data_IF_020612793818
#
_entry.id   IF_020612793818
#
_cell.length_a   1.000
_cell.length_b   1.000
_cell.length_c   1.000
_cell.angle_alpha   90.00
_cell.angle_beta   90.00
_cell.angle_gamma   90.00
#
_symmetry.space_group_name_H-M   'P 1'
#
loop_
_entity.id
_entity.type
_entity.pdbx_description
1 polymer ?
#
# COMPACT_ATOMS: atom_id res chain seq x y z
N UNK A 1 -53.86 -25.09 -3.90
CA UNK A 1 -52.76 -24.29 -5.07
C UNK A 1 -51.50 -23.32 -3.92
N UNK A 2 -51.29 -23.78 -3.42
CA UNK A 2 -50.38 -21.95 -2.61
C UNK A 2 -48.82 -22.11 -2.47
N UNK A 3 -48.78 -23.78 -2.38
CA UNK A 3 -47.43 -24.35 -1.79
C UNK A 3 -46.02 -24.02 -2.96
N UNK A 4 -46.51 -24.19 -4.48
CA UNK A 4 -45.14 -23.58 -5.50
C UNK A 4 -44.45 -22.34 -5.52
N UNK A 5 -45.61 -21.46 -5.33
CA UNK A 5 -44.84 -19.75 -5.32
C UNK A 5 -43.89 -19.74 -4.50
N UNK A 6 -43.80 -20.48 -2.88
CA UNK A 6 -43.15 -20.14 -1.41
C UNK A 6 -41.43 -21.05 -2.36
N UNK A 7 -41.96 -21.86 -2.91
CA UNK A 7 -40.51 -22.87 -3.18
C UNK A 7 -39.67 -21.68 -4.50
N UNK A 8 -40.20 -21.04 -5.46
CA UNK A 8 -39.63 -20.69 -6.24
C UNK A 8 -38.95 -19.30 -5.83
N UNK A 9 -39.67 -18.43 -4.81
CA UNK A 9 -39.21 -17.43 -4.14
C UNK A 9 -37.79 -17.56 -3.46
N UNK A 10 -37.60 -18.79 -2.89
CA UNK A 10 -36.37 -19.20 -1.82
C UNK A 10 -35.19 -19.15 -2.85
N UNK A 11 -36.11 -20.47 -4.04
CA UNK A 11 -34.42 -20.68 -5.38
C UNK A 11 -33.80 -19.57 -5.94
N UNK A 12 -34.55 -18.46 -5.94
CA UNK A 12 -34.26 -17.23 -6.66
C UNK A 12 -33.39 -16.53 -5.32
N UNK A 13 -33.67 -16.26 -4.30
CA UNK A 13 -33.35 -15.72 -3.20
C UNK A 13 -31.83 -16.29 -3.23
N UNK A 14 -31.67 -17.77 -2.79
CA UNK A 14 -30.19 -18.08 -2.87
C UNK A 14 -29.26 -18.15 -3.80
N UNK A 15 -29.56 -17.78 -5.52
CA UNK A 15 -29.15 -17.68 -6.32
C UNK A 15 -28.34 -16.20 -6.36
N UNK A 16 -29.61 -15.22 -6.05
CA UNK A 16 -28.76 -13.75 -6.14
C UNK A 16 -27.57 -13.36 -5.13
N UNK A 17 -27.64 -14.18 -3.36
CA UNK A 17 -26.96 -14.42 -2.54
C UNK A 17 -25.48 -15.44 -2.77
N UNK A 18 -25.41 -15.69 -3.59
CA UNK A 18 -24.25 -16.84 -3.94
C UNK A 18 -23.17 -15.75 -4.80
N UNK A 19 -23.78 -15.28 -5.39
CA UNK A 19 -22.80 -14.22 -6.28
C UNK A 19 -21.61 -13.18 -5.17
N UNK A 20 -21.95 -12.67 -4.45
CA UNK A 20 -21.56 -12.00 -3.72
C UNK A 20 -20.54 -12.48 -2.92
N UNK A 21 -19.25 -13.63 -4.06
CA UNK A 21 -17.89 -13.41 -3.35
C UNK A 21 -17.43 -12.65 -3.13
N UNK A 22 -16.54 -12.13 -1.79
CA UNK A 22 -15.98 -11.03 -2.25
C UNK A 22 -14.81 -10.93 -3.18
N UNK A 23 -14.84 -10.48 -3.61
CA UNK A 23 -14.11 -10.18 -4.97
C UNK A 23 -12.46 -10.33 -4.87
N UNK A 24 -12.17 -11.87 -5.52
CA UNK A 24 -11.02 -11.99 -5.91
C UNK A 24 -10.41 -11.49 -6.41
N UNK A 25 -9.51 -10.39 -6.24
CA UNK A 25 -8.59 -8.90 -6.42
C UNK A 25 -7.27 -9.92 -7.07
N UNK A 26 -6.49 -9.91 -7.58
CA UNK A 26 -5.17 -10.41 -8.30
C UNK A 26 -4.39 -9.42 -7.33
N UNK A 27 -3.13 -9.76 -6.69
CA UNK A 27 -2.33 -8.79 -5.80
C UNK A 27 -1.41 -8.18 -6.88
N UNK A 28 -1.64 -6.88 -6.33
CA UNK A 28 -0.91 -5.90 -6.80
C UNK A 28 0.53 -5.96 -6.90
N UNK A 29 1.29 -6.15 -8.06
CA UNK A 29 2.54 -6.40 -8.22
C UNK A 29 3.37 -4.77 -7.78
N UNK A 30 4.01 -4.97 -7.22
CA UNK A 30 4.63 -3.78 -6.24
C UNK A 30 5.51 -3.00 -6.66
N UNK A 31 6.68 -4.07 -7.89
CA UNK A 31 7.36 -3.59 -8.68
C UNK A 31 6.75 -2.66 -9.91
N UNK A 32 5.60 -3.25 -10.00
CA UNK A 32 4.80 -2.34 -11.21
C UNK A 32 4.26 -1.32 -10.73
N UNK A 33 3.77 -0.68 -9.53
CA UNK A 33 3.24 0.07 -8.79
C UNK A 33 4.34 1.36 -8.45
N UNK A 34 5.85 0.76 -8.25
CA UNK A 34 7.52 1.54 -8.08
C UNK A 34 7.41 1.89 -9.70
N UNK A 35 7.77 1.15 -10.63
CA UNK A 35 7.77 1.39 -11.82
C UNK A 35 7.23 2.63 -12.49
N UNK A 36 5.84 2.68 -12.48
CA UNK A 36 4.95 3.47 -12.67
C UNK A 36 5.23 5.42 -11.94
N UNK A 37 5.46 5.11 -10.39
CA UNK A 37 5.30 6.15 -9.95
C UNK A 37 6.79 6.36 -9.00
N UNK A 38 7.44 7.53 -10.22
CA UNK A 38 8.97 8.18 -9.70
C UNK A 38 8.58 9.16 -8.60
N UNK A 39 7.45 9.62 -8.36
CA UNK A 39 7.37 10.37 -6.91
C UNK A 39 5.85 9.93 -6.36
N UNK A 40 5.35 10.18 -4.84
CA UNK A 40 4.29 10.19 -3.76
C UNK A 40 4.40 10.70 -2.61
N UNK A 41 3.29 10.99 -2.73
CA UNK A 41 2.53 12.11 -0.79
C UNK A 41 2.00 10.97 -0.20
N UNK A 42 2.19 10.57 1.14
CA UNK A 42 1.48 10.54 2.53
C UNK A 42 0.31 11.57 2.94
N UNK A 43 -0.64 10.64 2.30
CA UNK A 43 -1.78 11.45 1.99
C UNK A 43 -2.58 10.87 3.54
N UNK A 44 -2.54 9.38 4.34
CA UNK A 44 -2.89 9.03 5.18
C UNK A 44 -1.51 8.09 5.76
N UNK A 45 -1.91 8.28 7.50
CA UNK A 45 -1.32 6.84 7.87
C UNK A 45 -2.20 6.68 8.78
N UNK A 46 -2.29 5.71 9.28
CA UNK A 46 -2.81 4.82 11.11
C UNK A 46 -2.39 5.12 11.99
N UNK A 47 -0.57 5.21 11.66
CA UNK A 47 -0.40 5.98 13.49
C UNK A 47 -0.24 7.50 13.59
N UNK A 48 -0.57 7.61 14.44
CA UNK A 48 -0.42 9.23 14.58
C UNK A 48 1.02 10.10 14.42
N UNK A 49 1.59 9.62 13.75
CA UNK A 49 2.76 10.60 13.62
C UNK A 49 2.80 11.66 13.05
N UNK A 50 2.94 12.82 13.44
CA UNK A 50 2.55 13.97 12.31
C UNK A 50 3.70 14.08 11.58
N UNK A 51 4.67 13.79 11.80
CA UNK A 51 6.03 13.87 10.60
C UNK A 51 5.78 13.19 9.29
N UNK A 52 4.56 11.82 9.07
CA UNK A 52 4.09 10.96 7.90
C UNK A 52 3.60 12.16 7.67
N UNK A 53 2.41 13.28 8.30
CA UNK A 53 1.32 14.07 7.35
C UNK A 53 2.30 15.14 6.19
N UNK A 54 2.09 14.90 5.03
CA UNK A 54 2.36 15.16 4.10
C UNK A 54 3.58 14.97 3.42
N UNK A 55 4.56 13.79 3.96
CA UNK A 55 5.79 13.73 3.80
C UNK A 55 5.48 13.64 2.20
N UNK A 56 6.87 13.51 1.20
CA UNK A 56 6.74 13.44 0.14
C UNK A 56 7.92 12.31 -0.15
N UNK A 57 7.82 11.32 -1.22
CA UNK A 57 9.01 10.65 -1.99
C UNK A 57 9.03 10.69 -3.09
N UNK A 58 10.44 10.29 -3.39
CA UNK A 58 11.20 10.57 -4.83
C UNK A 58 11.95 9.47 -4.94
N UNK A 59 11.72 8.88 -6.48
CA UNK A 59 12.39 7.81 -6.24
C UNK A 59 14.03 8.14 -7.06
N UNK A 60 14.98 7.70 -6.95
CA UNK A 60 16.55 7.76 -7.48
C UNK A 60 17.38 6.67 -7.82
N UNK A 61 16.92 5.42 -7.34
CA UNK A 61 17.03 4.00 -8.15
C UNK A 61 15.76 3.41 -8.50
N UNK A 62 16.03 2.80 -9.67
CA UNK A 62 15.09 1.33 -10.10
C UNK A 62 15.74 0.46 -10.48
N UNK A 63 15.42 -1.19 -10.51
CA UNK A 63 16.02 -1.91 -11.18
C UNK A 63 15.12 -2.42 -11.19
N UNK A 64 14.41 -3.31 -12.21
CA UNK A 64 13.14 -4.09 -12.00
C UNK A 64 13.24 -5.67 -12.46
N UNK A 65 14.72 -5.74 -13.06
CA UNK A 65 15.25 -7.33 -12.96
C UNK A 65 15.59 -8.00 -11.61
N UNK A 66 16.37 -6.48 -11.16
CA UNK A 66 16.54 -7.30 -9.36
C UNK A 66 15.46 -7.35 -8.81
N UNK A 67 14.41 -6.49 -9.12
CA UNK A 67 13.69 -6.14 -8.52
C UNK A 67 14.33 -5.20 -6.85
N UNK A 68 14.58 -4.12 -7.25
CA UNK A 68 15.10 -2.67 -6.54
C UNK A 68 14.77 -2.14 -6.65
N UNK A 69 14.36 -0.83 -5.40
CA UNK A 69 14.49 1.01 -5.62
C UNK A 69 14.69 0.96 -4.60
N UNK A 70 15.06 2.79 -4.66
CA UNK A 70 15.42 3.55 -3.84
C UNK A 70 14.59 4.69 -3.55
N UNK A 71 13.92 5.16 -2.49
CA UNK A 71 13.21 6.33 -2.28
C UNK A 71 13.81 7.24 -1.34
N UNK A 72 14.21 8.83 -1.47
CA UNK A 72 14.28 9.39 -0.33
C UNK A 72 12.82 10.32 -0.03
N UNK A 73 12.97 10.10 1.13
CA UNK A 73 11.26 10.42 1.44
C UNK A 73 11.96 11.72 2.32
N UNK A 74 11.38 13.20 2.11
CA UNK A 74 11.38 14.17 2.79
C UNK A 74 9.99 14.07 3.78
N UNK A 75 10.42 14.31 5.40
CA UNK A 75 9.87 14.47 6.26
C UNK A 75 9.72 15.41 6.52
N UNK A 76 8.34 16.08 6.98
CA UNK A 76 8.25 17.73 6.67
C UNK A 76 8.32 17.89 8.09
N UNK A 77 8.20 17.11 9.49
CA UNK A 77 8.04 18.18 10.55
C UNK A 77 6.95 18.61 10.97
N UNK A 78 6.48 18.16 11.99
CA UNK A 78 5.01 19.16 12.98
C UNK A 78 5.64 19.26 14.35
N UNK A 79 4.67 20.12 15.00
CA UNK A 79 4.83 19.82 16.72
C UNK A 79 5.86 20.07 17.01
N UNK A 80 6.94 20.48 15.76
CA UNK A 80 8.35 20.78 17.01
C UNK A 80 9.66 19.57 16.49
N UNK A 81 8.92 18.72 15.98
CA UNK A 81 10.19 18.23 14.74
C UNK A 81 11.00 18.23 13.67
N UNK A 82 12.11 17.84 13.77
CA UNK A 82 12.80 18.53 12.62
C UNK A 82 12.94 17.64 11.48
N UNK A 83 12.85 19.04 10.26
CA UNK A 83 12.94 18.31 8.89
C UNK A 83 13.82 17.37 8.55
N UNK A 84 13.87 16.16 8.05
CA UNK A 84 14.93 15.37 7.91
C UNK A 84 14.30 14.37 6.59
N UNK A 85 15.69 13.85 5.85
CA UNK A 85 15.40 13.01 4.74
C UNK A 85 15.71 11.49 5.17
N UNK A 86 15.38 10.97 4.81
CA UNK A 86 15.05 9.29 5.01
C UNK A 86 15.22 8.49 3.45
N UNK A 87 16.43 7.94 3.50
CA UNK A 87 16.42 6.60 2.68
C UNK A 87 15.68 5.81 2.39
N UNK A 88 14.50 4.64 1.93
CA UNK A 88 13.91 3.81 1.58
C UNK A 88 14.47 3.08 0.46
N UNK A 89 15.33 1.45 0.68
CA UNK A 89 15.49 0.82 0.11
C UNK A 89 14.74 -0.62 -0.02
N UNK A 90 14.05 -0.16 -1.44
CA UNK A 90 13.41 -1.47 -1.38
C UNK A 90 13.51 -2.67 -2.27
N UNK A 91 13.22 -3.89 -2.31
CA UNK A 91 13.83 -5.30 -2.71
C UNK A 91 12.50 -6.29 -2.90
N UNK A 92 12.60 -7.19 -3.45
CA UNK A 92 11.69 -8.20 -4.06
C UNK A 92 11.45 -8.99 -2.51
N UNK A 93 9.57 -9.24 -2.38
CA UNK A 93 9.86 -10.09 -1.27
C UNK A 93 9.22 -11.17 -1.89
N UNK A 94 8.13 -12.36 -0.85
CA UNK A 94 7.79 -13.42 -1.39
C UNK A 94 6.54 -13.80 -1.83
N UNK A 95 6.04 -12.23 -2.22
CA UNK A 95 4.66 -12.48 -3.57
C UNK A 95 4.79 -11.01 -3.51
N UNK A 96 4.28 -10.73 -4.89
CA UNK A 96 4.21 -9.88 -5.81
C UNK A 96 3.79 -8.13 -4.77
N UNK A 97 3.03 -8.19 -4.34
CA UNK A 97 2.22 -7.22 -3.27
C UNK A 97 3.03 -7.41 -1.55
N UNK A 98 3.89 -8.30 -1.82
CA UNK A 98 4.60 -8.03 -0.57
C UNK A 98 6.27 -7.76 -0.57
N UNK A 99 6.45 -6.54 -0.83
CA UNK A 99 7.68 -6.22 -1.00
C UNK A 99 8.33 -6.10 0.19
N UNK A 100 9.88 -6.25 0.46
CA UNK A 100 10.69 -5.91 1.62
C UNK A 100 11.21 -4.84 1.15
N UNK A 101 11.67 -3.78 2.26
CA UNK A 101 12.62 -3.15 2.19
C UNK A 101 13.25 -2.80 3.60
N UNK A 102 14.23 -2.18 3.37
CA UNK A 102 15.46 -1.23 4.40
C UNK A 102 15.17 0.20 4.35
N UNK A 103 15.50 0.68 5.64
CA UNK A 103 15.38 2.21 5.70
C UNK A 103 17.25 2.38 6.20
N UNK A 104 17.56 3.43 5.59
CA UNK A 104 18.52 3.77 5.89
C UNK A 104 18.82 4.99 6.74
N UNK A 105 17.76 4.60 7.70
CA UNK A 105 18.20 5.84 8.79
C UNK A 105 20.06 5.82 9.55
N UNK A 106 20.19 7.14 9.88
CA UNK A 106 21.58 7.12 10.60
C UNK A 106 21.09 6.42 11.94
N UNK A 107 21.47 4.92 11.66
CA UNK A 107 21.15 3.86 13.11
C UNK A 107 19.91 4.38 13.40
N UNK A 108 18.68 3.23 12.85
CA UNK A 108 17.83 2.09 13.42
C UNK A 108 17.47 1.68 13.00
N UNK A 109 17.19 0.30 12.89
CA UNK A 109 16.57 -0.81 12.13
C UNK A 109 15.29 -1.39 12.79
N UNK A 110 13.91 -1.36 11.78
CA UNK A 110 12.67 -1.56 12.07
C UNK A 110 11.52 -2.05 11.26
N UNK A 111 10.68 -3.02 10.89
CA UNK A 111 9.91 -3.16 9.94
C UNK A 111 8.85 -2.55 9.90
N UNK A 112 8.09 -2.23 9.05
CA UNK A 112 6.23 -2.01 8.45
C UNK A 112 5.72 -0.36 9.15
N UNK A 113 6.53 0.47 8.65
CA UNK A 113 5.41 1.93 8.67
C UNK A 113 4.69 1.63 7.43
N UNK A 114 4.89 1.26 6.32
CA UNK A 114 4.08 0.81 5.08
C UNK A 114 2.82 -0.11 4.94
N UNK A 115 2.71 -0.86 5.78
CA UNK A 115 1.79 -1.66 6.79
C UNK A 115 0.66 -0.48 7.16
N UNK A 116 0.85 0.79 7.39
CA UNK A 116 0.21 1.96 8.05
C UNK A 116 0.01 3.21 6.97
N UNK A 117 1.36 3.58 6.67
CA UNK A 117 0.90 4.46 5.47
C UNK A 117 0.58 4.19 4.42
N UNK A 118 -1.04 4.88 4.12
CA UNK A 118 -1.46 4.57 2.45
C UNK A 118 -0.52 5.66 1.94
N UNK A 119 0.50 5.36 1.13
CA UNK A 119 0.63 6.44 0.38
C UNK A 119 -0.12 6.57 -1.21
N UNK A 120 -0.64 7.49 -1.01
CA UNK A 120 -1.87 7.90 -2.24
C UNK A 120 -0.63 8.66 -3.65
N UNK A 121 -0.72 7.97 -4.48
CA UNK A 121 0.04 8.76 -5.49
C UNK A 121 -0.99 9.73 -6.31
N UNK A 122 -0.35 10.44 -6.64
CA UNK A 122 -0.39 11.71 -7.09
C UNK A 122 -2.05 11.39 -8.39
N UNK A 123 -3.05 11.89 -8.46
CA UNK A 123 -3.56 11.79 -10.05
C UNK A 123 -3.42 12.24 -10.96
#
# INVERSE_FOLDING_TARGET
MASLNLVACMALATMVAGNFLPGHREPMDAFRVIDEFDRGVSIYTSINDTDMKCATATRTYLDLEQKKATYVWELKGHGGSVKRNVTVNWQGGDAPDLPAYHIDYGSMQGRSPLLNAKMCLPH
#
